data_IF_927465112725
#
_entry.id   IF_927465112725
#
_cell.length_a   1.000
_cell.length_b   1.000
_cell.length_c   1.000
_cell.angle_alpha   90.00
_cell.angle_beta   90.00
_cell.angle_gamma   90.00
#
_symmetry.space_group_name_H-M   'P 1'
#
loop_
_entity.id
_entity.type
_entity.pdbx_description
1 polymer ?
#
# COMPACT_ATOMS: atom_id res chain seq x y z
N UNK A 1 5.85 10.89 23.18
CA UNK A 1 7.32 10.59 23.44
C UNK A 1 7.97 9.77 23.76
N UNK A 2 7.61 8.98 24.95
CA UNK A 2 8.04 7.51 25.19
C UNK A 2 8.27 6.45 24.14
N UNK A 3 7.18 6.36 22.93
CA UNK A 3 7.40 5.56 22.54
C UNK A 3 8.06 5.77 21.12
N UNK A 4 8.61 6.88 20.90
CA UNK A 4 9.70 7.52 19.96
C UNK A 4 10.92 7.33 20.79
N UNK A 5 10.83 7.57 22.04
CA UNK A 5 12.63 7.36 22.23
C UNK A 5 12.97 5.83 22.34
N UNK A 6 12.32 5.08 23.01
CA UNK A 6 12.82 3.73 23.22
C UNK A 6 11.96 2.56 22.41
N UNK A 7 11.31 2.88 20.90
CA UNK A 7 10.99 2.14 20.22
C UNK A 7 11.85 2.12 19.15
N UNK A 8 12.49 0.70 18.68
CA UNK A 8 13.80 0.48 18.26
C UNK A 8 13.52 0.89 16.47
N UNK A 9 12.26 0.30 16.20
CA UNK A 9 11.72 1.01 14.93
C UNK A 9 11.77 2.53 14.84
N UNK A 10 11.96 3.74 15.52
CA UNK A 10 12.50 4.56 15.16
C UNK A 10 13.74 5.31 16.03
N UNK A 11 14.56 4.24 15.65
CA UNK A 11 16.30 4.65 15.95
C UNK A 11 16.31 5.60 14.56
N UNK A 12 17.24 6.53 14.95
CA UNK A 12 17.68 7.35 13.87
C UNK A 12 16.44 8.22 13.12
N UNK A 13 15.12 8.13 13.10
CA UNK A 13 14.16 9.15 13.47
C UNK A 13 14.30 10.22 13.68
N UNK A 14 14.56 11.74 12.99
CA UNK A 14 15.06 12.89 13.59
C UNK A 14 13.62 13.74 12.88
N UNK A 15 12.91 14.47 13.66
CA UNK A 15 11.49 15.13 13.49
C UNK A 15 12.17 16.75 14.34
N UNK A 16 11.71 17.60 13.07
CA UNK A 16 11.81 18.90 13.35
C UNK A 16 10.22 19.19 14.03
N UNK A 17 9.41 18.20 14.94
CA UNK A 17 8.16 18.62 15.53
C UNK A 17 8.19 18.09 16.57
N UNK A 18 7.71 18.10 17.93
CA UNK A 18 7.62 17.48 19.40
C UNK A 18 5.95 16.94 19.14
N UNK A 19 5.97 15.56 20.32
CA UNK A 19 5.21 14.41 20.40
C UNK A 19 3.77 15.79 21.10
N UNK A 20 4.31 16.69 21.97
CA UNK A 20 3.04 17.92 22.20
C UNK A 20 2.35 18.53 20.92
N UNK A 21 3.28 18.76 20.04
CA UNK A 21 2.79 19.49 18.60
C UNK A 21 1.87 18.66 17.84
N UNK A 22 2.48 17.17 18.15
CA UNK A 22 1.16 16.10 17.77
C UNK A 22 0.15 15.76 17.72
N UNK A 23 0.12 15.50 19.53
CA UNK A 23 -0.97 15.95 20.90
C UNK A 23 -1.81 17.11 20.11
N UNK A 24 -1.74 18.29 20.39
CA UNK A 24 -1.82 19.92 20.13
C UNK A 24 -2.84 19.72 19.17
N UNK A 25 -2.58 19.44 17.81
CA UNK A 25 -2.54 19.22 16.33
C UNK A 25 -3.71 18.22 15.82
N UNK A 26 -3.63 17.17 16.63
CA UNK A 26 -4.27 16.09 16.61
C UNK A 26 -6.07 16.54 16.33
N UNK A 27 -6.72 15.58 16.15
CA UNK A 27 -8.42 15.85 16.42
C UNK A 27 -8.23 15.03 17.54
N UNK A 28 -9.76 15.28 18.42
CA UNK A 28 -10.22 14.31 19.62
C UNK A 28 -10.36 12.99 19.48
N UNK A 29 -10.57 12.88 18.45
CA UNK A 29 -11.42 11.50 17.75
C UNK A 29 -10.06 10.90 17.16
N UNK A 30 -9.38 9.58 17.60
CA UNK A 30 -8.33 9.27 16.15
C UNK A 30 -8.97 8.11 15.79
N UNK A 31 -9.09 8.11 14.59
CA UNK A 31 -9.30 7.18 13.79
C UNK A 31 -8.59 5.66 13.28
N UNK A 32 -9.09 4.63 13.99
CA UNK A 32 -8.18 3.38 13.29
C UNK A 32 -8.45 2.83 11.98
N UNK A 33 -7.41 2.79 11.33
CA UNK A 33 -7.39 2.01 10.10
C UNK A 33 -6.43 0.34 10.42
N UNK A 34 -7.97 0.08 10.93
CA UNK A 34 -7.57 -1.48 11.37
C UNK A 34 -6.99 -2.40 10.44
N UNK A 35 -7.35 -2.25 9.01
CA UNK A 35 -6.59 -3.01 8.12
C UNK A 35 -5.27 -2.82 7.53
N UNK A 36 -5.02 -1.40 7.35
CA UNK A 36 -3.31 -1.06 6.87
C UNK A 36 -3.15 -1.29 8.31
N UNK A 37 -2.94 -1.09 9.82
CA UNK A 37 -1.94 -1.51 10.55
C UNK A 37 -1.73 -3.02 10.93
N UNK A 38 -3.07 -3.52 10.66
CA UNK A 38 -2.41 -4.95 10.95
C UNK A 38 -1.91 -5.53 9.57
N UNK A 39 -2.14 -5.20 8.39
CA UNK A 39 -1.46 -5.50 7.51
C UNK A 39 0.12 -5.57 7.52
N UNK A 40 0.50 -4.15 8.02
CA UNK A 40 1.47 -3.31 7.95
C UNK A 40 2.14 -3.93 9.01
N UNK A 41 2.07 -4.29 10.35
CA UNK A 41 2.52 -5.02 10.71
C UNK A 41 2.81 -6.37 10.66
N UNK A 42 2.17 -7.38 10.24
CA UNK A 42 2.02 -8.33 9.42
C UNK A 42 3.08 -8.49 8.50
N UNK A 43 2.96 -7.49 7.11
CA UNK A 43 4.15 -6.95 6.26
C UNK A 43 5.64 -7.20 6.58
N UNK A 44 6.07 -6.35 7.99
CA UNK A 44 7.28 -6.25 8.77
C UNK A 44 7.60 -7.58 9.22
N UNK A 45 6.79 -8.54 9.96
CA UNK A 45 7.29 -9.44 11.01
C UNK A 45 7.44 -10.28 9.93
N UNK A 46 6.92 -10.42 8.41
CA UNK A 46 6.99 -11.88 7.34
C UNK A 46 8.48 -10.76 6.67
N UNK A 47 8.98 -10.06 6.13
CA UNK A 47 10.02 -9.82 5.55
C UNK A 47 10.96 -9.84 6.61
N UNK A 48 10.51 -9.30 7.76
CA UNK A 48 11.90 -10.52 8.92
C UNK A 48 12.42 -11.34 9.30
N UNK A 49 11.49 -11.96 9.45
CA UNK A 49 11.57 -13.08 9.17
C UNK A 49 11.56 -14.47 8.56
N UNK A 50 11.44 -13.96 6.95
CA UNK A 50 12.27 -14.55 5.87
C UNK A 50 13.00 -13.91 5.33
N UNK A 51 13.62 -12.81 5.39
CA UNK A 51 15.04 -12.38 5.69
C UNK A 51 16.06 -13.58 6.55
N UNK A 52 15.58 -13.03 7.77
CA UNK A 52 16.33 -13.82 8.75
C UNK A 52 16.90 -15.38 8.03
N UNK A 53 15.72 -16.00 7.66
CA UNK A 53 15.90 -17.21 6.77
C UNK A 53 16.32 -17.30 5.96
N UNK A 54 16.92 -16.14 5.06
CA UNK A 54 17.38 -16.49 3.63
C UNK A 54 16.49 -16.47 2.35
N UNK A 55 15.08 -16.25 2.74
CA UNK A 55 14.18 -16.25 1.95
C UNK A 55 13.20 -15.27 1.38
N UNK A 56 12.39 -15.16 0.88
CA UNK A 56 12.27 -13.56 0.31
C UNK A 56 10.28 -13.77 0.62
N UNK A 57 10.09 -12.56 0.39
CA UNK A 57 8.58 -12.79 0.38
C UNK A 57 8.23 -12.95 -1.40
N UNK A 58 6.98 -13.52 -1.90
CA UNK A 58 5.98 -13.99 -3.08
C UNK A 58 5.06 -13.07 -3.22
N UNK A 59 4.89 -12.18 -4.03
CA UNK A 59 3.90 -11.27 -4.41
C UNK A 59 3.68 -11.11 -5.66
N UNK A 60 2.31 -11.02 -6.15
CA UNK A 60 1.80 -11.04 -7.77
C UNK A 60 1.01 -9.91 -7.40
N UNK A 61 1.08 -9.00 -8.88
CA UNK A 61 0.21 -7.97 -8.88
C UNK A 61 -1.76 -8.11 -9.01
N UNK A 62 -1.94 -7.28 -8.62
CA UNK A 62 -3.57 -7.75 -8.82
C UNK A 62 -4.21 -6.27 -8.85
N UNK A 63 -4.84 -6.39 -10.13
CA UNK A 63 -6.06 -5.20 -10.13
C UNK A 63 -7.32 -5.61 -9.68
N UNK A 64 -7.80 -6.76 -9.62
CA UNK A 64 -8.56 -7.35 -9.21
C UNK A 64 -9.19 -8.07 -8.54
N UNK A 65 -10.68 -7.52 -7.35
CA UNK A 65 -10.62 -8.32 -6.51
C UNK A 65 -10.72 -10.35 -6.28
N UNK A 66 -11.28 -10.44 -7.65
CA UNK A 66 -10.72 -11.82 -8.01
C UNK A 66 -9.47 -12.42 -7.99
N UNK A 67 -8.63 -11.91 -8.86
CA UNK A 67 -7.40 -12.24 -8.84
C UNK A 67 -6.56 -11.90 -7.51
N UNK A 68 -6.96 -11.12 -6.36
CA UNK A 68 -6.43 -11.27 -5.19
C UNK A 68 -6.74 -12.84 -4.46
N UNK A 69 -8.12 -12.76 -4.87
CA UNK A 69 -8.83 -14.01 -3.99
C UNK A 69 -7.97 -15.09 -4.30
N UNK A 70 -8.13 -15.41 -6.07
CA UNK A 70 -7.63 -16.53 -6.77
C UNK A 70 -5.75 -16.67 -5.65
N UNK A 71 -4.76 -15.44 -5.80
CA UNK A 71 -4.00 -15.51 -5.73
C UNK A 71 -2.93 -15.98 -4.30
N UNK A 72 -4.50 -15.74 -3.05
CA UNK A 72 -4.19 -16.34 -1.74
C UNK A 72 -4.92 -17.63 -1.37
N UNK A 73 -5.61 -17.85 -2.28
CA UNK A 73 -6.05 -19.29 -2.69
C UNK A 73 -4.67 -20.08 -2.74
N UNK A 74 -3.86 -19.52 -3.84
CA UNK A 74 -2.91 -20.12 -4.55
C UNK A 74 -1.68 -19.90 -3.30
N UNK A 75 -1.69 -19.78 -2.28
CA UNK A 75 -1.12 -19.22 -1.18
C UNK A 75 -0.03 -18.30 -1.22
N UNK A 76 0.04 -17.43 -2.14
CA UNK A 76 0.60 -16.02 -2.00
C UNK A 76 0.27 -15.15 -0.70
N UNK A 77 1.49 -14.71 0.03
CA UNK A 77 1.09 -13.83 0.88
C UNK A 77 1.46 -12.78 1.61
N UNK A 78 1.56 -12.12 0.21
CA UNK A 78 1.23 -10.49 -0.28
C UNK A 78 0.85 -10.03 -1.84
N UNK A 79 0.41 -8.93 -1.65
CA UNK A 79 0.23 -8.60 -2.98
C UNK A 79 1.08 -7.52 -3.65
N UNK A 80 1.42 -7.14 -4.24
CA UNK A 80 1.99 -5.68 -5.12
C UNK A 80 1.10 -5.19 -5.99
N UNK A 81 0.54 -4.20 -5.95
CA UNK A 81 -0.32 -3.26 -6.26
C UNK A 81 0.11 -2.81 -7.12
N UNK A 82 1.05 -2.70 -8.66
CA UNK A 82 1.65 -1.84 -9.38
C UNK A 82 0.64 -0.70 -10.13
N UNK A 83 1.15 0.49 -9.96
CA UNK A 83 0.95 1.98 -10.77
C UNK A 83 1.09 1.39 -12.26
N UNK A 84 1.42 1.38 -12.82
CA UNK A 84 2.03 1.15 -14.30
C UNK A 84 0.33 0.02 -14.85
N UNK A 85 0.48 -0.99 -13.51
CA UNK A 85 -1.00 -1.90 -14.03
C UNK A 85 -2.38 -0.83 -14.29
N UNK A 86 -2.24 -0.21 -12.79
CA UNK A 86 -3.14 0.74 -12.94
C UNK A 86 -3.80 2.10 -13.77
N UNK A 87 -2.78 2.17 -14.32
CA UNK A 87 -2.22 3.14 -15.43
C UNK A 87 -2.48 2.58 -16.88
N UNK A 88 -2.32 1.35 -17.14
CA UNK A 88 -3.16 0.68 -18.19
C UNK A 88 -4.73 0.49 -18.04
N UNK A 89 -5.15 -0.09 -17.19
CA UNK A 89 -6.19 -0.96 -17.23
C UNK A 89 -7.40 -0.44 -15.72
N UNK A 90 -6.86 0.57 -14.97
CA UNK A 90 -7.42 -0.06 -13.82
C UNK A 90 -7.54 1.97 -12.98
N UNK A 91 -7.10 2.78 -13.86
CA UNK A 91 -7.41 4.12 -13.42
C UNK A 91 -8.39 4.59 -13.70
N UNK A 92 -9.00 5.95 -12.36
CA UNK A 92 -10.57 6.62 -12.70
C UNK A 92 -10.95 7.40 -13.94
N UNK A 93 -9.70 7.51 -14.90
CA UNK A 93 -10.33 8.49 -16.33
C UNK A 93 -10.86 7.17 -17.28
N UNK A 94 -10.60 5.98 -16.87
CA UNK A 94 -11.32 5.04 -17.81
C UNK A 94 -9.89 5.68 -19.44
N UNK A 95 -8.84 6.14 -18.90
CA UNK A 95 -7.93 5.48 -20.42
C UNK A 95 -7.13 5.17 -19.77
N UNK A 96 -5.97 4.77 -21.07
CA UNK A 96 -5.18 3.77 -20.56
C UNK A 96 -3.40 5.01 -20.70
N UNK A 97 -3.02 5.27 -20.04
CA UNK A 97 -1.74 5.97 -19.63
C UNK A 97 -0.37 5.22 -19.39
N UNK A 98 0.72 5.81 -19.83
CA UNK A 98 2.11 5.01 -19.53
C UNK A 98 1.66 5.27 -17.93
N UNK A 99 3.19 5.04 -17.25
CA UNK A 99 3.43 4.74 -15.86
C UNK A 99 4.46 6.57 -15.68
N UNK A 100 3.76 7.44 -15.69
CA UNK A 100 4.18 8.53 -15.39
C UNK A 100 3.15 9.62 -15.21
N UNK A 101 2.93 8.77 -13.62
CA UNK A 101 1.47 9.89 -13.22
C UNK A 101 0.70 10.52 -13.76
N UNK A 102 -0.15 10.24 -14.69
CA UNK A 102 -1.04 10.89 -15.35
C UNK A 102 -2.46 10.82 -15.35
N UNK A 103 -2.66 9.28 -14.74
CA UNK A 103 -4.02 9.43 -13.71
C UNK A 103 -4.33 9.88 -12.83
N UNK A 104 -5.22 9.88 -12.30
CA UNK A 104 -6.10 10.21 -11.14
C UNK A 104 -5.44 9.89 -9.59
N UNK A 105 -4.73 10.36 -9.05
CA UNK A 105 -3.92 10.21 -7.95
C UNK A 105 -4.47 9.14 -6.93
N UNK A 106 -5.50 9.57 -6.93
CA UNK A 106 -7.16 8.34 -5.81
C UNK A 106 -7.15 7.04 -6.91
N UNK A 107 -6.79 6.62 -7.90
CA UNK A 107 -7.05 5.53 -8.52
C UNK A 107 -6.22 4.19 -8.05
N UNK A 108 -4.73 4.24 -7.90
CA UNK A 108 -4.21 3.59 -6.80
C UNK A 108 -5.37 2.64 -5.50
N UNK A 109 -5.39 3.89 -4.24
CA UNK A 109 -6.05 3.45 -3.59
C UNK A 109 -7.61 3.07 -3.61
N UNK A 110 -7.68 3.54 -4.67
CA UNK A 110 -9.26 2.81 -5.13
C UNK A 110 -9.18 1.50 -5.31
N UNK A 111 -8.48 0.91 -5.92
CA UNK A 111 -7.91 -0.20 -6.13
C UNK A 111 -7.87 -1.32 -4.84
N UNK A 112 -7.26 -0.53 -4.02
CA UNK A 112 -6.46 -1.19 -2.85
C UNK A 112 -7.94 -1.40 -1.93
N UNK A 113 -8.52 -0.63 -1.51
CA UNK A 113 -10.15 -0.78 -1.08
C UNK A 113 -10.80 -1.85 -1.99
N UNK A 114 -11.38 -2.31 -2.92
CA UNK A 114 -11.87 -2.91 -4.15
C UNK A 114 -10.86 -4.38 -3.34
N UNK A 115 -10.07 -4.60 -3.53
CA UNK A 115 -8.57 -5.83 -3.11
C UNK A 115 -9.70 -5.98 -1.43
N UNK A 116 -9.15 -5.58 -1.02
CA UNK A 116 -9.66 -5.51 0.68
C UNK A 116 -11.18 -6.06 0.79
N UNK A 117 -11.88 -5.20 -0.08
CA UNK A 117 -13.53 -5.66 -0.18
C UNK A 117 -13.44 -7.07 -0.39
N UNK A 118 -13.25 -7.64 -1.45
CA UNK A 118 -12.92 -9.02 -1.47
C UNK A 118 -12.48 -9.56 -1.28
N UNK A 119 -11.33 -9.66 -0.51
CA UNK A 119 -10.55 -10.37 0.75
C UNK A 119 -11.69 -10.55 1.99
N UNK A 120 -12.08 -9.34 2.51
CA UNK A 120 -13.07 -9.08 3.75
C UNK A 120 -14.03 -10.23 3.17
N UNK A 121 -14.60 -10.29 1.75
CA UNK A 121 -15.69 -10.72 1.64
C UNK A 121 -15.21 -12.38 2.10
N UNK A 122 -14.54 -12.75 1.29
CA UNK A 122 -14.03 -14.35 1.05
C UNK A 122 -13.93 -14.75 2.71
N UNK A 123 -13.57 -13.72 3.60
CA UNK A 123 -12.99 -14.28 4.76
C UNK A 123 -14.55 -14.61 5.80
N UNK A 124 -15.09 -13.61 5.43
CA UNK A 124 -16.65 -13.50 5.83
C UNK A 124 -17.50 -15.10 5.71
N UNK A 125 -16.77 -15.28 4.41
CA UNK A 125 -17.96 -16.16 3.41
C UNK A 125 -17.35 -17.65 4.34
N UNK A 126 -15.81 -17.73 4.67
CA UNK A 126 -15.49 -18.98 5.48
C UNK A 126 -15.65 -19.18 6.31
N UNK A 127 -15.60 -17.79 7.12
CA UNK A 127 -16.26 -17.71 8.73
C UNK A 127 -17.74 -18.38 8.79
N UNK A 128 -18.61 -17.94 7.94
CA UNK A 128 -20.17 -18.39 7.47
C UNK A 128 -20.31 -19.85 7.37
N UNK A 129 -19.43 -20.09 6.59
CA UNK A 129 -19.85 -21.85 6.49
C UNK A 129 -18.64 -22.84 7.66
N UNK A 130 -18.16 -22.29 8.41
CA UNK A 130 -17.46 -22.92 9.01
C UNK A 130 -16.43 -23.91 8.86
N UNK A 131 -15.47 -23.28 7.22
CA UNK A 131 -14.45 -23.65 6.56
C UNK A 131 -13.41 -22.83 7.06
N UNK A 132 -12.11 -23.06 6.88
CA UNK A 132 -10.81 -22.45 6.23
C UNK A 132 -9.92 -23.23 5.57
N UNK A 133 -9.61 -22.76 4.40
CA UNK A 133 -9.08 -23.05 3.58
C UNK A 133 -7.64 -22.74 2.92
N UNK A 134 -7.74 -21.36 3.18
CA UNK A 134 -6.58 -20.88 3.74
C UNK A 134 -6.36 -20.16 5.01
N UNK A 135 -4.75 -19.65 5.24
CA UNK A 135 -4.12 -19.25 6.63
C UNK A 135 -4.99 -18.21 6.94
N UNK A 136 -4.80 -16.83 6.18
CA UNK A 136 -5.58 -15.49 6.29
C UNK A 136 -5.99 -14.98 4.99
N UNK A 137 -7.15 -14.64 4.69
CA UNK A 137 -7.21 -13.94 3.69
C UNK A 137 -6.88 -12.46 3.65
N UNK A 138 -6.29 -11.89 4.81
CA UNK A 138 -5.92 -10.64 4.64
C UNK A 138 -4.40 -10.33 4.62
N UNK A 139 -3.97 -10.85 3.63
CA UNK A 139 -2.38 -10.44 3.27
C UNK A 139 -2.05 -9.30 3.37
N UNK A 140 -0.59 -9.16 2.97
CA UNK A 140 -0.49 -7.17 3.14
C UNK A 140 -0.64 -7.37 1.51
N UNK A 141 -0.94 -5.86 1.15
CA UNK A 141 -1.08 -5.06 -0.24
C UNK A 141 0.10 -3.47 0.08
N UNK A 142 1.02 -3.91 -0.22
CA UNK A 142 2.03 -2.89 -0.63
C UNK A 142 1.51 -2.31 -2.32
N UNK A 143 0.98 -0.91 -2.80
CA UNK A 143 0.75 -0.06 -3.24
C UNK A 143 1.69 0.75 -3.88
N UNK A 144 1.69 0.70 -5.18
CA UNK A 144 2.86 2.02 -5.92
C UNK A 144 2.18 3.37 -5.63
N UNK A 145 3.09 4.24 -5.16
CA UNK A 145 2.05 5.63 -5.17
C UNK A 145 3.35 6.81 -6.34
N UNK A 146 3.53 5.88 -7.31
CA UNK A 146 4.69 6.55 -8.44
C UNK A 146 5.54 7.46 -7.67
N UNK A 147 5.56 8.48 -8.08
CA UNK A 147 6.32 10.21 -7.42
C UNK A 147 5.87 10.72 -7.02
N UNK A 148 4.47 10.35 -6.62
CA UNK A 148 3.20 10.85 -5.53
C UNK A 148 2.70 11.89 -6.28
N UNK A 149 2.32 12.09 -7.35
CA UNK A 149 1.29 13.14 -7.89
C UNK A 149 1.44 14.46 -7.99
N UNK A 150 3.14 15.15 -7.66
CA UNK A 150 3.03 16.27 -7.56
C UNK A 150 4.23 16.43 -6.56
N UNK A 151 3.70 17.60 -5.77
CA UNK A 151 4.84 18.23 -4.32
C UNK A 151 4.87 17.59 -3.18
N UNK A 152 5.50 18.12 -1.92
CA UNK A 152 5.29 16.95 -0.54
C UNK A 152 3.68 16.60 -0.02
N UNK A 153 3.26 17.88 -0.34
CA UNK A 153 1.88 18.10 0.27
C UNK A 153 0.96 16.73 -0.79
N UNK A 154 0.79 16.81 -1.89
CA UNK A 154 0.55 15.92 -2.85
C UNK A 154 0.82 14.38 -2.22
N UNK A 155 1.78 14.12 -2.48
CA UNK A 155 2.32 12.64 -1.36
C UNK A 155 1.41 12.46 -0.20
N UNK A 156 1.80 13.42 0.49
CA UNK A 156 0.89 13.54 2.09
C UNK A 156 -0.27 13.04 1.93
N UNK A 157 -1.48 14.00 0.97
CA UNK A 157 -2.22 13.33 0.77
C UNK A 157 -3.06 11.91 0.26
N UNK A 158 -2.01 11.54 -0.97
CA UNK A 158 -1.99 10.21 -1.34
C UNK A 158 -1.67 9.24 -0.40
N UNK A 159 -0.24 9.68 0.77
CA UNK A 159 -0.32 8.41 1.87
C UNK A 159 -1.54 8.59 2.80
N UNK A 160 -2.26 8.86 2.97
CA UNK A 160 -3.62 9.32 3.84
C UNK A 160 -4.48 8.56 3.17
N UNK A 161 -4.65 8.91 2.01
CA UNK A 161 -5.64 8.10 1.17
C UNK A 161 -5.26 6.28 1.10
N UNK A 162 -3.45 5.92 0.58
CA UNK A 162 -3.31 4.84 0.79
C UNK A 162 -4.05 4.16 2.40
N UNK A 163 -3.50 4.46 3.43
CA UNK A 163 -3.35 4.24 4.72
C UNK A 163 -5.30 3.77 5.16
N UNK A 164 -5.94 4.80 4.67
CA UNK A 164 -7.43 4.81 4.49
C UNK A 164 -7.56 3.64 3.49
N UNK A 165 -7.78 3.13 2.56
CA UNK A 165 -7.80 2.22 1.88
C UNK A 165 -7.31 1.00 2.44
N UNK A 166 -6.96 0.75 3.51
CA UNK A 166 -5.85 -0.15 3.92
C UNK A 166 -4.78 -1.25 3.48
N UNK A 167 -3.53 -0.14 2.53
CA UNK A 167 -2.52 -0.49 2.52
C UNK A 167 -1.24 -0.93 3.41
N UNK A 168 -1.54 -1.98 3.09
CA UNK A 168 -0.17 -2.42 4.20
C UNK A 168 1.72 -1.54 4.01
N UNK A 169 1.72 -1.26 3.02
CA UNK A 169 2.94 -0.62 2.49
C UNK A 169 3.17 -0.22 1.52
N UNK A 170 3.55 0.87 1.04
CA UNK A 170 3.71 2.00 -0.21
C UNK A 170 4.66 1.81 -0.27
N UNK A 171 4.88 1.82 -2.24
CA UNK A 171 6.46 2.21 -2.44
C UNK A 171 6.01 3.54 -3.24
N UNK A 172 7.21 4.21 -2.88
CA UNK A 172 7.42 5.91 -3.68
C UNK A 172 8.78 5.49 -4.24
N UNK A 173 8.40 6.06 -5.65
CA UNK A 173 9.56 6.65 -6.50
C UNK A 173 10.40 8.06 -6.50
N UNK A 174 11.82 7.98 -7.02
CA UNK A 174 12.41 9.26 -7.22
C UNK A 174 11.60 9.95 -8.09
N UNK A 175 11.26 11.08 -8.02
CA UNK A 175 10.71 12.18 -9.27
C UNK A 175 11.45 12.28 -10.64
N UNK A 176 13.22 11.67 -10.15
CA UNK A 176 14.06 11.89 -11.49
C UNK A 176 14.00 10.83 -12.18
N UNK A 177 13.25 9.58 -12.00
CA UNK A 177 13.10 8.67 -12.64
C UNK A 177 12.31 8.72 -14.06
N UNK A 178 11.47 9.83 -13.91
CA UNK A 178 10.48 10.47 -14.63
C UNK A 178 11.50 11.15 -15.72
N UNK A 179 11.77 12.34 -15.47
CA UNK A 179 12.66 13.12 -16.06
C UNK A 179 13.17 12.64 -17.05
N UNK A 180 14.01 11.04 -16.89
CA UNK A 180 14.99 10.57 -17.50
C UNK A 180 14.05 9.84 -18.47
N UNK A 181 12.57 9.58 -18.10
CA UNK A 181 12.09 9.05 -19.15
C UNK A 181 11.91 9.58 -20.29
N UNK A 182 11.76 10.79 -19.93
CA UNK A 182 10.77 11.75 -20.82
C UNK A 182 11.86 12.31 -22.29
N UNK A 183 13.39 12.27 -22.11
CA UNK A 183 14.27 12.94 -22.36
C UNK A 183 14.17 12.25 -24.10
N UNK A 184 14.39 10.65 -24.33
CA UNK A 184 14.20 10.15 -25.38
C UNK A 184 13.28 10.72 -26.61
N UNK A 185 12.39 11.11 -26.01
CA UNK A 185 11.30 11.45 -26.83
C UNK A 185 11.61 12.74 -27.57
N UNK A 186 12.07 13.54 -27.04
CA UNK A 186 12.46 15.22 -27.33
C UNK A 186 13.16 14.54 -28.74
N UNK A 187 14.16 13.74 -29.01
CA UNK A 187 15.14 13.89 -30.25
C UNK A 187 14.47 13.48 -31.76
N UNK A 188 13.22 13.42 -31.39
CA UNK A 188 12.34 12.72 -32.70
C UNK A 188 11.63 13.54 -33.63
#
# INVERSE_FOLDING_TARGET
QHDWDNTPRWAGVERSFTAEDVVRLRGRIQEEHTLARRGAEKLWTQLKDENARGEFTNALGALTGNQAVQQVKAGLRAIYLSGWQVAADANLSGHTYPDQSLYPANSVPQVVRRINNALLRADQIEHAEGVSTVEDWLVPIVADAEAGFGGPLNAYELMKSMITAGASGVHWEDPVSYTHLTLPTSDL
#
